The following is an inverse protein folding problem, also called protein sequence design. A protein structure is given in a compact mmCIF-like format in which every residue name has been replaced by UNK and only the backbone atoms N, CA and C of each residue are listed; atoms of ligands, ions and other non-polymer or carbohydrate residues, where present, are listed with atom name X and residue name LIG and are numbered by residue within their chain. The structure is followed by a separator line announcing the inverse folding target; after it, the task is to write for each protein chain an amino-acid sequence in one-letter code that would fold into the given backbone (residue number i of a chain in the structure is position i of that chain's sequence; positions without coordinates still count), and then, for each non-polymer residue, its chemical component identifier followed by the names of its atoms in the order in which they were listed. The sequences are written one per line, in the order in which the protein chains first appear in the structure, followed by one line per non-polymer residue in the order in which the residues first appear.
data_IF_369761280523
#
_entry.id   IF_369761280523
#
_cell.length_a   1.000
_cell.length_b   1.000
_cell.length_c   1.000
_cell.angle_alpha   90.00
_cell.angle_beta   90.00
_cell.angle_gamma   90.00
#
_symmetry.space_group_name_H-M   'P 1'
#
loop_
_entity.id
_entity.type
_entity.pdbx_description
1 polymer ?
#
# COMPACT_ATOMS: atom_id res chain seq x y z
N UNK A 1 21.27 15.63 2.50
CA UNK A 1 21.29 14.63 2.79
C UNK A 1 19.98 13.79 2.77
N UNK A 2 19.75 13.22 1.14
CA UNK A 2 18.72 13.17 0.78
C UNK A 2 18.82 11.36 1.35
N UNK A 3 18.45 10.54 2.41
CA UNK A 3 18.28 9.36 2.83
C UNK A 3 17.61 8.34 1.48
N UNK A 4 18.13 7.42 0.64
CA UNK A 4 17.71 6.68 -0.03
C UNK A 4 15.97 6.67 0.05
N UNK A 5 15.39 7.15 -0.50
CA UNK A 5 13.48 6.33 -0.67
C UNK A 5 13.76 4.49 0.29
N UNK A 6 13.42 4.38 0.86
CA UNK A 6 13.50 3.04 1.20
C UNK A 6 11.74 2.59 0.62
N UNK A 7 12.16 1.62 -0.25
CA UNK A 7 11.14 0.91 -0.96
C UNK A 7 10.10 0.22 0.21
N UNK A 8 9.20 0.80 0.70
CA UNK A 8 8.03 0.30 1.50
C UNK A 8 7.82 -1.39 0.71
N UNK A 9 7.84 -2.67 1.55
CA UNK A 9 8.06 -3.89 1.05
C UNK A 9 6.43 -4.06 1.00
N UNK A 10 5.83 -4.86 0.22
CA UNK A 10 4.37 -5.29 -0.42
C UNK A 10 4.08 -6.32 0.60
N UNK A 11 4.72 -6.58 1.29
CA UNK A 11 4.69 -7.88 2.24
C UNK A 11 4.00 -7.37 4.01
N UNK A 12 4.31 -6.50 4.16
CA UNK A 12 4.14 -5.37 4.91
C UNK A 12 3.59 -4.34 5.33
N UNK A 13 2.51 -4.77 4.15
CA UNK A 13 1.42 -3.78 3.87
C UNK A 13 0.07 -4.15 4.46
N UNK A 14 -0.73 -3.97 5.39
CA UNK A 14 -1.87 -4.44 6.08
C UNK A 14 -3.01 -3.54 6.37
N UNK A 15 -3.90 -3.88 6.20
CA UNK A 15 -5.42 -3.06 6.44
C UNK A 15 -5.95 -3.31 7.90
N UNK A 16 -4.91 -4.39 8.95
CA UNK A 16 -4.91 -4.44 10.07
C UNK A 16 -4.52 -3.04 10.90
N UNK A 17 -4.40 -2.56 12.17
CA UNK A 17 -4.30 -2.22 12.89
C UNK A 17 -2.97 -1.95 13.83
N UNK A 18 -2.27 -3.43 13.46
CA UNK A 18 -1.36 -4.14 14.52
C UNK A 18 -0.75 -5.02 13.41
N UNK A 19 0.81 -5.12 13.58
CA UNK A 19 1.35 -6.40 13.13
C UNK A 19 1.93 -7.50 14.21
N UNK A 20 1.30 -8.95 13.64
CA UNK A 20 1.80 -9.54 15.20
C UNK A 20 3.47 -9.35 15.35
N UNK A 21 4.00 -9.70 16.34
CA UNK A 21 5.53 -9.95 16.16
C UNK A 21 6.38 -8.78 16.34
N UNK A 22 5.44 -7.59 15.93
CA UNK A 22 6.08 -6.35 16.12
C UNK A 22 5.24 -5.46 16.84
N UNK A 23 5.56 -3.89 16.85
CA UNK A 23 5.20 -2.82 17.91
C UNK A 23 5.59 -1.64 16.63
N UNK A 24 4.66 -0.69 16.47
CA UNK A 24 4.92 0.90 15.99
C UNK A 24 5.29 1.43 16.84
N UNK A 25 6.94 1.76 15.98
CA UNK A 25 7.95 2.65 17.40
C UNK A 25 6.97 4.14 16.74
N UNK A 26 6.79 4.57 15.39
CA UNK A 26 6.44 5.79 15.65
C UNK A 26 5.26 5.95 14.16
N UNK A 27 4.88 6.75 14.41
CA UNK A 27 3.50 6.92 13.11
C UNK A 27 4.29 8.19 12.37
N UNK A 28 4.14 8.33 11.23
CA UNK A 28 4.36 9.38 9.75
C UNK A 28 3.17 9.97 9.29
N UNK A 29 2.38 9.18 9.62
CA UNK A 29 0.77 10.25 9.40
C UNK A 29 0.15 9.87 8.22
N UNK A 30 -0.74 10.31 7.84
CA UNK A 30 -2.06 9.42 6.42
C UNK A 30 -1.35 9.23 4.85
N UNK A 31 -1.63 7.92 4.59
CA UNK A 31 -0.58 7.65 3.40
C UNK A 31 -1.61 7.71 2.40
N UNK A 32 -1.27 8.21 1.32
CA UNK A 32 -2.76 8.49 0.39
C UNK A 32 -2.34 8.13 -1.20
N UNK A 33 -2.99 7.27 -2.17
CA UNK A 33 -2.78 7.01 -3.15
C UNK A 33 -4.07 6.82 -4.43
N UNK A 34 -4.19 7.40 -4.82
CA UNK A 34 -5.33 7.88 -6.00
C UNK A 34 -4.70 7.81 -7.53
N UNK A 35 -5.33 7.45 -8.18
CA UNK A 35 -5.25 7.37 -10.00
C UNK A 35 -6.87 7.13 -10.18
N UNK A 36 -7.02 8.18 -11.21
CA UNK A 36 -7.82 8.05 -11.83
C UNK A 36 -7.53 7.87 -13.84
N UNK A 37 -8.25 7.01 -14.47
CA UNK A 37 -8.07 6.24 -15.19
C UNK A 37 -9.61 6.71 -16.50
N UNK A 38 -9.02 7.33 -17.85
CA UNK A 38 -10.22 7.07 -18.53
C UNK A 38 -10.26 5.95 -19.25
N UNK A 39 -11.19 5.69 -19.79
CA UNK A 39 -10.94 4.51 -21.12
C UNK A 39 -10.97 5.40 -22.43
N UNK A 40 -10.13 4.84 -23.32
CA UNK A 40 -9.99 5.68 -24.71
C UNK A 40 -11.10 4.93 -25.31
N UNK A 41 -11.65 6.00 -26.20
CA UNK A 41 -12.95 6.12 -26.89
C UNK A 41 -13.62 5.02 -27.20
N UNK A 42 -12.66 3.71 -27.87
CA UNK A 42 -13.27 2.14 -28.17
C UNK A 42 -13.31 1.48 -26.99
N UNK A 43 -12.69 1.77 -26.03
CA UNK A 43 -13.36 1.08 -24.32
C UNK A 43 -14.07 1.57 -24.35
N UNK A 44 -14.54 2.79 -23.92
CA UNK A 44 -15.78 3.57 -23.48
C UNK A 44 -17.16 3.17 -24.36
N UNK A 45 -16.77 2.95 -25.97
CA UNK A 45 -18.47 2.41 -26.56
C UNK A 45 -18.75 1.19 -26.43
N UNK A 46 -17.59 0.07 -26.29
CA UNK A 46 -17.70 -1.14 -25.96
C UNK A 46 -18.21 -1.50 -24.23
N UNK A 47 -17.99 -0.80 -23.45
CA UNK A 47 -18.09 -0.68 -22.48
C UNK A 47 -19.73 -0.10 -21.70
N UNK A 48 -20.24 0.98 -22.30
CA UNK A 48 -21.28 1.57 -22.86
C UNK A 48 -21.97 0.82 -23.22
N UNK A 49 -22.29 -0.54 -24.68
CA UNK A 49 -22.94 -0.88 -24.65
C UNK A 49 -23.26 -2.24 -23.77
N UNK A 50 -22.08 -2.83 -23.43
CA UNK A 50 -22.18 -3.76 -22.42
C UNK A 50 -23.17 -3.52 -20.45
N UNK A 51 -22.82 -2.40 -20.47
CA UNK A 51 -23.61 -1.26 -19.02
C UNK A 51 -24.93 -1.27 -19.93
N UNK A 52 -25.27 -1.08 -20.59
CA UNK A 52 -26.91 -1.08 -21.41
C UNK A 52 -27.52 -2.22 -21.21
N UNK A 53 -26.79 -3.72 -21.64
CA UNK A 53 -27.43 -5.08 -21.31
C UNK A 53 -27.43 -5.11 -19.47
N UNK A 54 -27.07 -4.70 -19.04
CA UNK A 54 -26.65 -5.25 -17.31
C UNK A 54 -26.02 -5.61 -17.18
N UNK A 55 -24.74 -6.11 -18.10
CA UNK A 55 -23.76 -7.17 -17.13
C UNK A 55 -22.94 -6.80 -16.21
N UNK A 56 -21.52 -7.19 -16.30
CA UNK A 56 -20.66 -6.69 -15.65
C UNK A 56 -19.60 -6.69 -16.78
N UNK A 57 -19.33 -4.87 -17.35
CA UNK A 57 -18.21 -4.94 -18.03
C UNK A 57 -16.47 -5.31 -17.72
N UNK A 58 -16.52 -5.86 -18.45
CA UNK A 58 -14.50 -6.80 -18.03
C UNK A 58 -14.08 -5.35 -18.53
N UNK A 59 -14.54 -4.52 -19.24
CA UNK A 59 -13.25 -3.48 -19.70
C UNK A 59 -13.13 -2.63 -18.27
N UNK A 60 -14.58 -2.15 -17.47
CA UNK A 60 -14.39 -1.18 -16.40
C UNK A 60 -13.54 -1.66 -15.46
N UNK A 61 -13.94 -3.47 -15.35
CA UNK A 61 -13.27 -4.35 -14.42
C UNK A 61 -11.68 -4.28 -14.30
N UNK A 62 -11.30 -4.08 -15.38
CA UNK A 62 -10.18 -4.33 -16.06
C UNK A 62 -9.31 -2.53 -15.65
N UNK A 63 -10.08 -1.89 -15.59
CA UNK A 63 -9.42 -0.37 -15.59
C UNK A 63 -9.63 -0.55 -13.98
N UNK A 64 -10.04 -0.54 -13.46
CA UNK A 64 -10.46 -0.95 -11.97
C UNK A 64 -9.13 -1.63 -11.34
N UNK A 65 -9.28 -2.46 -11.80
CA UNK A 65 -7.75 -3.21 -11.37
C UNK A 65 -6.25 -2.59 -11.17
N UNK A 66 -6.55 -2.10 -12.80
CA UNK A 66 -4.66 -1.14 -13.04
C UNK A 66 -5.11 0.13 -12.30
N UNK A 67 -6.21 0.65 -11.76
CA UNK A 67 -6.42 1.84 -11.11
C UNK A 67 -6.17 1.48 -9.77
N UNK A 68 -6.19 -0.08 -9.08
CA UNK A 68 -6.07 0.16 -7.74
C UNK A 68 -4.83 -0.21 -7.11
N UNK A 69 -3.60 -1.28 -8.95
CA UNK A 69 -2.39 -1.78 -8.63
C UNK A 69 -1.64 -0.17 -8.52
N UNK A 70 -2.19 1.08 -9.76
CA UNK A 70 -0.99 1.60 -9.48
C UNK A 70 -1.58 2.77 -8.06
N UNK A 71 -2.85 2.81 -7.76
CA UNK A 71 -3.04 3.95 -6.29
C UNK A 71 -2.78 3.00 -5.12
N UNK A 72 -1.97 1.84 -5.25
CA UNK A 72 -1.27 1.15 -4.41
C UNK A 72 0.01 1.18 -4.49
N UNK A 73 0.85 1.56 -5.46
CA UNK A 73 2.21 1.91 -5.76
C UNK A 73 2.28 3.47 -5.21
N UNK A 74 1.27 4.31 -5.30
CA UNK A 74 1.37 5.77 -5.40
C UNK A 74 1.56 5.91 -3.49
N UNK A 75 0.78 4.72 -2.96
CA UNK A 75 0.94 4.73 -1.18
C UNK A 75 1.84 3.83 -1.06
N UNK A 76 2.63 3.29 -1.44
CA UNK A 76 4.18 3.06 -1.02
C UNK A 76 4.85 3.77 -1.37
N UNK A 77 4.94 4.74 -1.90
CA UNK A 77 5.77 5.84 -2.69
C UNK A 77 5.73 7.03 -1.59
N UNK A 78 4.28 7.06 -1.16
CA UNK A 78 4.20 8.25 -0.18
C UNK A 78 4.43 7.62 0.81
N UNK A 79 4.31 6.29 1.74
CA UNK A 79 4.41 6.18 2.33
C UNK A 79 6.28 5.79 3.28
N UNK A 80 6.60 5.66 2.52
CA UNK A 80 8.26 5.73 1.71
C UNK A 80 8.83 7.21 2.19
N UNK A 81 8.14 8.54 1.69
CA UNK A 81 8.69 9.73 1.73
C UNK A 81 8.14 10.06 2.86
N UNK A 82 7.14 9.55 3.57
CA UNK A 82 6.81 9.93 4.93
C UNK A 82 7.84 9.44 5.93
N UNK A 83 8.69 8.57 5.76
CA UNK A 83 9.81 8.32 6.82
C UNK A 83 9.27 6.70 7.46
N UNK A 84 7.98 5.99 6.47
CA UNK A 84 7.85 5.18 7.23
C UNK A 84 8.07 3.95 6.60
N UNK A 85 8.34 2.39 7.17
CA UNK A 85 9.03 1.53 6.43
C UNK A 85 7.54 0.81 5.91
N UNK A 86 6.65 0.49 6.26
CA UNK A 86 5.63 0.08 6.34
C UNK A 86 3.78 1.01 6.16
N UNK A 87 2.72 0.36 5.81
CA UNK A 87 1.30 1.03 5.77
C UNK A 87 0.76 0.08 6.75
N UNK A 88 -0.43 0.72 7.18
CA UNK A 88 -1.26 -0.20 8.22
C UNK A 88 -2.14 0.70 8.66
N UNK A 89 -3.56 0.70 8.18
CA UNK A 89 -4.73 1.43 7.93
C UNK A 89 -4.60 2.78 7.34
N UNK A 90 -4.07 2.67 6.33
CA UNK A 90 -4.07 4.09 5.49
C UNK A 90 -2.75 4.82 6.24
N UNK A 91 -1.82 4.64 6.87
CA UNK A 91 -1.15 5.44 7.62
C UNK A 91 0.37 4.77 7.29
N UNK A 92 1.55 5.64 7.22
CA UNK A 92 2.64 5.42 7.32
C UNK A 92 3.42 5.10 8.92
N UNK A 93 3.71 3.97 8.82
CA UNK A 93 4.32 3.74 10.43
C UNK A 93 5.57 3.19 10.10
N UNK A 94 6.48 2.64 11.19
CA UNK A 94 8.05 2.23 11.43
C UNK A 94 7.16 1.02 12.36
N UNK A 95 7.97 -0.03 12.05
CA UNK A 95 7.55 -1.36 13.20
C UNK A 95 8.90 -1.58 13.27
N UNK A 96 8.63 -1.92 14.70
CA UNK A 96 10.46 -2.48 14.84
C UNK A 96 10.01 -4.17 15.47
N UNK A 97 10.59 -5.06 15.35
CA UNK A 97 10.65 -6.53 16.02
C UNK A 97 10.29 -6.78 17.54
N UNK A 98 9.10 -6.97 18.11
CA UNK A 98 9.19 -7.42 19.46
C UNK A 98 10.34 -8.22 20.26
N UNK A 99 11.20 -7.37 20.92
CA UNK A 99 12.49 -8.15 21.57
C UNK A 99 11.75 -9.13 22.35
N UNK A 100 11.94 -10.51 22.04
CA UNK A 100 11.56 -11.68 22.64
C UNK A 100 12.43 -11.07 24.18
N UNK A 101 12.02 -11.83 24.95
CA UNK A 101 12.37 -11.62 26.28
C UNK A 101 13.54 -13.01 27.16
N UNK A 102 14.13 -13.48 25.62
CA UNK A 102 15.11 -14.26 25.38
C UNK A 102 16.68 -14.68 25.26
N UNK A 103 16.81 -13.19 24.32
CA UNK A 103 17.91 -12.72 24.01
C UNK A 103 18.63 -11.77 24.83
N UNK A 104 18.90 -11.78 25.69
CA UNK A 104 19.57 -11.46 26.58
C UNK A 104 20.98 -12.10 27.69
N UNK A 105 21.76 -13.14 26.73
CA UNK A 105 22.74 -13.63 27.61
C UNK A 105 24.06 -14.22 26.63
N UNK A 106 24.67 -13.36 26.66
CA UNK A 106 26.18 -13.30 25.79
C UNK A 106 26.99 -11.69 26.68
N UNK A 107 27.23 -11.75 27.65
CA UNK A 107 28.26 -11.06 28.11
C UNK A 107 29.86 -11.27 27.75
N UNK A 108 30.23 -10.53 27.03
CA UNK A 108 31.94 -10.90 27.11
C UNK A 108 32.28 -10.91 28.55
N UNK A 109 32.59 -12.50 28.60
CA UNK A 109 33.74 -12.78 29.42
C UNK A 109 35.24 -12.35 28.99
#
# INVERSE_FOLDING_TARGET
MTQPVRSVDRRFTTTAFTYPGYHIAASHGVVRGLTVRNPNVGKAFVGSFAALAGGESSTYIEMAEKARERAFLRMLEHAAAAGGNVMAYGTAVTLVPLQQPGQAQGAPQ
#
